data_IF_840669071263
#
_entry.id   IF_840669071263
#
_cell.length_a   1.000
_cell.length_b   1.000
_cell.length_c   1.000
_cell.angle_alpha   90.00
_cell.angle_beta   90.00
_cell.angle_gamma   90.00
#
_symmetry.space_group_name_H-M   'P 1'
#
loop_
_entity.id
_entity.type
_entity.pdbx_description
1 polymer ?
#
# COMPACT_ATOMS: atom_id res chain seq x y z
N UNK A 1 -5.90 18.40 9.39
CA UNK A 1 -5.09 18.35 10.07
C UNK A 1 -4.70 17.09 10.14
N UNK A 2 -2.96 17.70 10.29
CA UNK A 2 -1.81 16.58 9.82
C UNK A 2 -2.30 15.23 10.57
N UNK A 3 -3.02 14.17 9.64
CA UNK A 3 -3.24 12.96 10.72
C UNK A 3 -1.71 12.69 11.30
N UNK A 4 -1.83 12.13 12.96
CA UNK A 4 -0.62 12.05 13.28
C UNK A 4 0.08 10.62 12.80
N UNK A 5 1.43 10.56 12.83
CA UNK A 5 2.06 9.17 12.19
C UNK A 5 1.82 8.26 13.36
N UNK A 6 1.36 7.26 12.51
CA UNK A 6 1.05 5.50 13.99
C UNK A 6 2.36 5.24 13.52
N UNK A 7 3.02 4.38 14.62
CA UNK A 7 4.01 3.27 15.10
C UNK A 7 4.32 2.80 14.21
N UNK A 8 3.34 2.18 13.79
CA UNK A 8 3.38 1.07 12.18
C UNK A 8 4.15 1.93 10.99
N UNK A 9 3.68 3.35 10.54
CA UNK A 9 4.17 4.14 9.87
C UNK A 9 5.72 3.82 8.98
N UNK A 10 6.62 3.72 10.22
CA UNK A 10 8.00 3.58 10.03
C UNK A 10 8.42 2.50 10.05
N UNK A 11 7.39 1.25 10.04
CA UNK A 11 7.95 -0.35 9.80
C UNK A 11 7.44 -0.74 8.64
N UNK A 12 6.16 0.14 8.01
CA UNK A 12 5.84 0.38 6.36
C UNK A 12 7.15 0.76 5.11
N UNK A 13 7.55 1.92 5.93
CA UNK A 13 8.73 2.75 5.34
C UNK A 13 10.20 2.21 5.28
N UNK A 14 10.56 1.49 6.00
CA UNK A 14 11.56 0.20 6.39
C UNK A 14 11.38 -0.70 5.41
N UNK A 15 10.10 -1.27 5.72
CA UNK A 15 9.28 -2.51 4.52
C UNK A 15 9.21 -2.26 3.05
N UNK A 16 9.04 -0.88 2.53
CA UNK A 16 9.43 -0.01 1.08
C UNK A 16 10.86 -0.07 0.46
N UNK A 17 11.49 0.30 1.94
CA UNK A 17 12.67 0.37 1.41
C UNK A 17 13.84 -0.76 1.38
N UNK A 18 13.41 -1.55 1.95
CA UNK A 18 14.05 -2.97 1.69
C UNK A 18 13.12 -3.97 0.32
N UNK A 19 11.82 -3.58 0.17
CA UNK A 19 11.33 -4.10 -0.94
C UNK A 19 11.62 -3.42 -2.28
N UNK A 20 12.41 -4.61 -2.97
CA UNK A 20 13.00 -4.02 -4.43
C UNK A 20 11.44 -4.54 -5.45
N UNK A 21 10.99 -3.03 -5.39
CA UNK A 21 9.84 -2.97 -6.09
C UNK A 21 10.12 -2.02 -6.85
N UNK A 22 11.83 -1.51 -7.39
CA UNK A 22 11.84 -0.48 -7.90
C UNK A 22 11.38 0.95 -8.09
N UNK A 23 11.52 1.25 -6.99
CA UNK A 23 10.63 2.43 -6.54
C UNK A 23 12.05 3.57 -6.43
N UNK A 24 11.65 4.98 -6.78
CA UNK A 24 12.97 5.37 -6.79
C UNK A 24 13.65 6.06 -5.97
N UNK A 25 14.99 6.24 -5.57
CA UNK A 25 15.49 6.40 -4.31
C UNK A 25 15.30 7.56 -3.15
N UNK A 26 14.93 9.03 -4.15
CA UNK A 26 13.78 9.83 -3.94
C UNK A 26 12.70 9.92 -3.33
N UNK A 27 12.03 9.21 -3.35
CA UNK A 27 10.43 9.28 -3.58
C UNK A 27 9.61 9.80 -2.36
N UNK A 28 8.86 10.54 -2.50
CA UNK A 28 8.00 11.04 -1.96
C UNK A 28 6.50 10.67 -1.37
N UNK A 29 6.33 10.62 -0.37
CA UNK A 29 5.23 9.77 0.48
C UNK A 29 4.06 10.55 1.03
N UNK A 30 2.84 10.40 0.25
CA UNK A 30 1.63 11.14 0.34
C UNK A 30 0.89 10.13 1.49
N UNK A 31 0.50 10.56 2.76
CA UNK A 31 -0.20 9.58 3.15
C UNK A 31 -1.57 10.12 3.21
N UNK A 32 -2.97 9.85 2.88
CA UNK A 32 -4.35 9.86 2.75
C UNK A 32 -4.80 9.08 3.57
N UNK A 33 -5.24 9.59 4.85
CA UNK A 33 -5.95 8.31 5.93
C UNK A 33 -7.34 8.03 5.41
N UNK A 34 -7.73 6.84 5.46
CA UNK A 34 -8.95 6.43 4.81
C UNK A 34 -9.69 6.01 6.00
N UNK A 35 -10.94 7.15 6.46
CA UNK A 35 -11.63 6.74 7.84
C UNK A 35 -12.90 6.09 6.83
N UNK A 36 -13.58 4.71 8.02
CA UNK A 36 -13.18 4.89 9.55
C UNK A 36 -12.56 4.53 9.96
N UNK A 37 -11.74 3.57 9.50
CA UNK A 37 -10.19 2.95 9.85
C UNK A 37 -9.04 3.26 9.58
N UNK A 38 -8.09 2.45 10.78
CA UNK A 38 -6.94 3.32 10.96
C UNK A 38 -6.28 2.71 10.17
N UNK A 39 -6.48 2.91 8.40
CA UNK A 39 -6.13 2.36 7.23
C UNK A 39 -5.94 3.97 6.30
N UNK A 40 -4.53 3.91 5.53
CA UNK A 40 -4.35 4.45 5.04
C UNK A 40 -3.67 4.50 3.34
N UNK A 41 -3.84 5.09 2.14
CA UNK A 41 -3.49 5.13 1.31
C UNK A 41 -2.17 5.96 0.86
N UNK A 42 -1.25 5.32 0.56
CA UNK A 42 0.21 5.77 0.49
C UNK A 42 0.54 6.30 -1.38
N UNK A 43 0.40 7.07 -1.60
CA UNK A 43 0.96 7.36 -2.79
C UNK A 43 2.60 7.89 -2.68
N UNK A 44 2.89 7.15 -3.56
CA UNK A 44 4.14 7.25 -3.89
C UNK A 44 4.64 8.24 -5.26
N UNK A 45 5.71 8.75 -4.66
CA UNK A 45 5.83 9.95 -6.13
C UNK A 45 7.14 10.56 -6.63
N UNK A 46 7.76 10.34 -7.71
CA UNK A 46 8.92 10.95 -7.95
C UNK A 46 8.91 12.18 -8.68
N UNK A 47 9.81 13.43 -7.73
CA UNK A 47 9.60 14.36 -8.36
C UNK A 47 8.36 15.14 -8.92
N UNK A 48 7.41 14.62 -8.27
CA UNK A 48 5.75 15.04 -9.14
C UNK A 48 5.05 14.08 -9.71
N UNK A 49 5.68 13.31 -10.36
CA UNK A 49 4.80 11.79 -10.58
C UNK A 49 4.62 10.69 -10.03
N UNK A 50 3.70 10.85 -9.91
CA UNK A 50 3.34 9.07 -9.37
C UNK A 50 3.59 7.99 -9.78
N UNK A 51 4.34 7.20 -8.73
CA UNK A 51 4.95 5.80 -9.45
C UNK A 51 4.44 4.47 -8.54
N UNK A 52 3.76 4.76 -7.20
CA UNK A 52 3.13 3.93 -7.07
C UNK A 52 1.60 4.56 -6.10
N UNK A 53 0.91 3.28 -5.79
CA UNK A 53 -0.10 3.51 -4.97
C UNK A 53 0.01 2.20 -3.51
N UNK A 54 -0.03 2.66 -2.51
CA UNK A 54 0.17 1.52 -1.64
C UNK A 54 -1.10 1.66 -0.98
N UNK A 55 -1.92 1.07 -0.28
CA UNK A 55 -3.04 0.64 0.12
C UNK A 55 -2.92 -0.46 1.88
N UNK A 56 -3.03 0.67 2.88
CA UNK A 56 -2.62 -0.39 3.63
C UNK A 56 -4.08 -1.28 4.21
N UNK A 57 -3.52 -2.74 5.02
CA UNK A 57 -4.47 -3.39 5.63
C UNK A 57 -4.25 -3.48 6.68
N UNK A 58 -4.32 -2.67 7.60
CA UNK A 58 -3.66 -2.97 8.96
C UNK A 58 -5.15 -3.10 9.62
N UNK A 59 -6.21 -2.38 9.83
CA UNK A 59 -7.39 -3.05 10.23
C UNK A 59 -8.50 -4.07 9.21
N UNK A 60 -8.15 -3.26 8.14
CA UNK A 60 -9.31 -3.89 6.82
C UNK A 60 -8.73 -5.53 6.45
N UNK A 61 -9.91 -5.89 6.29
CA UNK A 61 -9.28 -7.67 5.36
C UNK A 61 -8.89 -7.21 4.31
N UNK A 62 -7.77 -8.00 3.88
CA UNK A 62 -7.47 -8.23 2.30
C UNK A 62 -8.90 -8.53 1.72
N UNK A 63 -9.69 -7.85 0.85
CA UNK A 63 -11.02 -8.43 0.38
C UNK A 63 -10.99 -7.71 -0.90
N UNK A 64 -11.80 -8.03 -2.23
CA UNK A 64 -12.14 -7.48 -3.11
C UNK A 64 -12.39 -6.26 -3.42
N UNK A 65 -12.62 -5.92 -2.16
CA UNK A 65 -13.32 -4.35 -2.59
C UNK A 65 -11.75 -3.67 -2.49
N UNK A 66 -11.09 -4.15 -1.29
CA UNK A 66 -9.71 -3.18 -0.80
C UNK A 66 -8.84 -3.34 -2.16
N UNK A 67 -8.88 -4.45 -2.79
CA UNK A 67 -8.15 -4.30 -4.03
C UNK A 67 -9.05 -3.31 -5.26
N UNK A 68 -10.56 -3.19 -5.11
CA UNK A 68 -11.08 -2.73 -6.16
C UNK A 68 -10.50 -0.88 -5.43
N UNK A 69 -10.51 -0.86 -4.29
CA UNK A 69 -10.30 0.52 -3.95
C UNK A 69 -8.71 1.18 -4.16
N UNK A 70 -8.27 -0.07 -4.31
CA UNK A 70 -6.89 0.18 -4.58
C UNK A 70 -6.31 0.48 -6.26
N UNK A 71 -6.98 -0.15 -6.94
CA UNK A 71 -7.41 -0.73 -8.22
C UNK A 71 -8.01 1.18 -9.21
N UNK A 72 -8.79 1.81 -8.10
CA UNK A 72 -9.70 2.87 -8.25
C UNK A 72 -8.58 4.64 -8.21
N UNK A 73 -7.78 4.11 -6.89
CA UNK A 73 -6.87 4.96 -6.80
C UNK A 73 -5.53 5.18 -7.73
N UNK A 74 -5.12 3.89 -8.28
CA UNK A 74 -4.13 3.58 -9.19
C UNK A 74 -4.22 4.43 -10.54
N UNK A 75 -4.05 5.12 -10.87
CA UNK A 75 -4.41 5.77 -12.12
C UNK A 75 -3.74 5.33 -12.76
N UNK A 76 -3.97 3.77 -13.87
CA UNK A 76 -3.87 3.39 -15.00
C UNK A 76 -2.44 2.76 -14.56
N UNK A 77 -1.25 3.19 -14.96
CA UNK A 77 0.23 2.64 -14.85
C UNK A 77 0.62 2.70 -13.15
N UNK A 78 0.41 3.12 -12.47
CA UNK A 78 0.75 3.25 -11.16
C UNK A 78 1.14 1.71 -10.64
N UNK A 79 2.03 1.42 -9.64
CA UNK A 79 2.48 0.43 -9.39
C UNK A 79 1.22 0.11 -8.13
N UNK A 80 0.68 -0.96 -8.01
CA UNK A 80 -0.59 -0.93 -6.78
C UNK A 80 0.25 -2.17 -5.91
N UNK A 81 0.17 -1.41 -4.49
CA UNK A 81 0.77 -2.19 -3.48
C UNK A 81 -0.08 -2.39 -2.05
N UNK A 82 -0.32 -3.02 -1.82
CA UNK A 82 -1.39 -3.72 -0.53
C UNK A 82 -0.08 -3.66 0.57
N UNK A 83 -0.13 -2.96 1.56
CA UNK A 83 0.84 -3.09 2.32
C UNK A 83 -0.22 -3.70 3.38
N UNK A 84 0.53 -4.73 4.23
CA UNK A 84 -0.52 -5.60 5.45
C UNK A 84 0.61 -6.04 6.64
N UNK A 85 0.51 -5.60 7.89
CA UNK A 85 1.10 -6.53 8.93
C UNK A 85 1.97 -7.91 8.74
N UNK A 86 2.67 -8.33 9.28
CA UNK A 86 3.13 -9.70 8.86
C UNK A 86 2.68 -10.41 9.71
N UNK A 87 2.03 -9.86 10.69
CA UNK A 87 1.35 -11.06 11.71
C UNK A 87 0.41 -11.98 10.81
N UNK A 88 -0.75 -11.22 9.99
CA UNK A 88 -1.95 -11.32 9.35
C UNK A 88 -1.84 -12.66 8.47
N UNK A 89 -2.53 -13.77 8.45
CA UNK A 89 -2.88 -14.48 7.35
C UNK A 89 -3.41 -13.91 6.05
N UNK A 90 -3.05 -14.35 5.25
CA UNK A 90 -3.52 -13.63 3.90
C UNK A 90 -3.66 -15.45 3.30
N UNK A 91 -5.29 -15.47 2.77
CA UNK A 91 -5.45 -16.66 2.14
C UNK A 91 -4.63 -16.62 0.80
N UNK A 92 -4.52 -17.95 0.38
CA UNK A 92 -3.64 -18.58 -1.04
C UNK A 92 -4.63 -17.74 -2.28
N UNK A 93 -6.04 -17.77 -2.29
CA UNK A 93 -7.06 -17.51 -3.03
C UNK A 93 -6.51 -16.51 -3.34
N UNK A 94 -6.58 -15.45 -2.24
CA UNK A 94 -6.67 -13.57 -2.92
C UNK A 94 -4.79 -13.39 -2.98
N UNK A 95 -3.67 -14.37 -2.65
CA UNK A 95 -2.41 -14.31 -3.58
C UNK A 95 -2.60 -14.47 -4.34
N UNK A 96 -3.15 -15.05 -5.45
CA UNK A 96 -3.48 -15.60 -6.63
C UNK A 96 -4.63 -14.21 -7.28
N UNK A 97 -5.19 -13.75 -7.18
CA UNK A 97 -6.38 -12.40 -7.14
C UNK A 97 -5.20 -11.17 -7.04
N UNK A 98 -3.95 -11.56 -6.28
CA UNK A 98 -3.00 -10.28 -6.01
C UNK A 98 -2.14 -10.09 -7.33
N UNK A 99 -1.74 -11.93 -7.33
CA UNK A 99 -0.90 -11.62 -8.52
C UNK A 99 -1.12 -11.47 -10.20
N UNK A 100 -2.67 -12.36 -10.28
CA UNK A 100 -3.46 -12.09 -11.26
C UNK A 100 -3.33 -10.20 -11.62
N UNK A 101 -3.93 -9.70 -10.69
CA UNK A 101 -4.04 -8.17 -10.60
C UNK A 101 -2.54 -7.30 -10.83
N UNK A 102 -1.67 -7.75 -10.80
CA UNK A 102 -0.34 -6.96 -11.17
C UNK A 102 -0.03 -6.17 -9.54
N UNK A 103 -1.12 -6.53 -8.68
CA UNK A 103 -0.62 -6.05 -7.25
C UNK A 103 0.59 -6.72 -6.12
N UNK A 104 1.24 -6.02 -5.83
CA UNK A 104 2.49 -6.51 -4.95
C UNK A 104 1.80 -6.62 -3.40
N UNK A 105 2.30 -7.58 -3.22
CA UNK A 105 2.07 -7.34 -1.68
C UNK A 105 3.58 -7.26 -0.65
N UNK A 106 3.17 -6.07 0.23
CA UNK A 106 4.24 -5.98 1.25
C UNK A 106 3.84 -6.40 2.93
N UNK A 107 4.98 -6.97 3.00
CA UNK A 107 4.38 -7.15 4.88
C UNK A 107 5.80 -6.22 5.58
N UNK A 108 5.01 -5.52 6.24
CA UNK A 108 5.96 -4.98 7.41
C UNK A 108 5.28 -5.05 9.06
#
# INVERSE_FOLDING_TARGET
MPAKPRPWHSDLENALAQANFGLPENYELRWVPLPPFDDWIVHVSDNGHDAAVIVTANQMSLSENLIALLKDNAAGRLMKIIATPEGRAVEDELLEILTSSSIHLLRY
#
